data_IF_582562830562
#
_entry.id   IF_582562830562
#
_cell.length_a   1.000
_cell.length_b   1.000
_cell.length_c   1.000
_cell.angle_alpha   90.00
_cell.angle_beta   90.00
_cell.angle_gamma   90.00
#
_symmetry.space_group_name_H-M   'P 1'
#
loop_
_entity.id
_entity.type
_entity.pdbx_description
1 polymer ?
#
# COMPACT_ATOMS: atom_id res chain seq x y z
N UNK A 1 -24.93 10.46 -10.49
CA UNK A 1 -24.07 9.84 -10.36
C UNK A 1 -23.90 8.46 -10.31
N UNK A 2 -23.08 7.78 -11.63
CA UNK A 2 -22.96 6.42 -11.33
C UNK A 2 -21.75 5.97 -10.81
N UNK A 3 -21.75 5.53 -9.41
CA UNK A 3 -20.10 4.90 -9.08
C UNK A 3 -20.45 3.25 -9.33
N UNK A 4 -19.58 2.61 -9.40
CA UNK A 4 -19.34 1.18 -9.54
C UNK A 4 -19.14 0.39 -8.23
N UNK A 5 -18.92 1.59 -7.08
CA UNK A 5 -18.84 1.00 -5.73
C UNK A 5 -17.90 2.00 -4.93
N UNK A 6 -17.52 1.24 -3.67
CA UNK A 6 -16.69 2.41 -2.76
C UNK A 6 -15.39 1.61 -2.02
N UNK A 7 -14.41 2.56 -1.97
CA UNK A 7 -13.41 1.63 -1.37
C UNK A 7 -13.43 2.85 0.31
N UNK A 8 -13.32 1.89 0.70
CA UNK A 8 -13.74 1.90 2.75
C UNK A 8 -12.00 2.02 3.07
N UNK A 9 -11.75 3.24 3.63
CA UNK A 9 -10.75 3.24 4.60
C UNK A 9 -11.27 4.00 5.84
N UNK A 10 -11.18 3.31 6.29
CA UNK A 10 -11.66 3.19 8.13
C UNK A 10 -11.11 2.34 8.65
N UNK A 11 -10.40 1.00 8.35
CA UNK A 11 -9.46 0.17 9.68
C UNK A 11 -8.44 0.79 9.87
N UNK A 12 -7.70 1.70 9.53
CA UNK A 12 -6.95 2.69 10.19
C UNK A 12 -6.95 3.39 11.17
N UNK A 13 -8.19 4.34 10.73
CA UNK A 13 -8.43 5.32 11.65
C UNK A 13 -9.56 4.69 13.05
N UNK A 14 -9.84 3.24 12.71
CA UNK A 14 -10.65 2.93 13.68
C UNK A 14 -9.41 2.53 15.02
N UNK A 15 -8.17 1.79 14.03
CA UNK A 15 -6.96 1.36 14.78
C UNK A 15 -6.78 2.79 15.90
N UNK A 16 -6.25 3.56 15.03
CA UNK A 16 -5.98 5.01 15.87
C UNK A 16 -6.98 5.65 16.76
N UNK A 17 -7.82 5.40 16.74
CA UNK A 17 -9.15 5.77 17.87
C UNK A 17 -8.80 4.48 18.82
N UNK A 18 -8.50 3.63 19.11
CA UNK A 18 -8.29 2.45 19.52
C UNK A 18 -10.41 1.30 19.70
N UNK A 19 -11.00 1.77 18.59
CA UNK A 19 -12.13 1.24 18.68
C UNK A 19 -11.45 -0.70 18.30
N UNK A 20 -10.37 -0.99 17.35
CA UNK A 20 -9.92 -2.25 17.41
C UNK A 20 -9.28 -3.37 18.63
N UNK A 21 -9.41 -2.18 19.51
CA UNK A 21 -8.56 -2.87 20.98
C UNK A 21 -9.94 -3.17 21.71
N UNK A 22 -10.99 -2.73 21.31
CA UNK A 22 -11.69 -3.17 21.89
C UNK A 22 -12.72 -4.41 21.83
N UNK A 23 -12.92 -5.79 22.30
CA UNK A 23 -13.54 -6.55 21.31
C UNK A 23 -14.78 -6.67 21.30
N UNK A 24 -15.95 -5.88 21.50
CA UNK A 24 -17.09 -5.07 21.35
C UNK A 24 -17.31 -4.31 20.15
N UNK A 25 -16.43 -3.51 19.92
CA UNK A 25 -16.33 -2.40 19.29
C UNK A 25 -15.35 -3.34 17.79
N UNK A 26 -14.45 -3.95 17.94
CA UNK A 26 -14.18 -4.43 17.15
C UNK A 26 -14.84 -5.21 16.00
N UNK A 27 -15.78 -6.14 17.08
CA UNK A 27 -16.83 -6.92 16.30
C UNK A 27 -18.69 -6.15 15.48
N UNK A 28 -18.30 -5.08 16.13
CA UNK A 28 -19.32 -4.25 16.01
C UNK A 28 -18.52 -3.24 14.13
N UNK A 29 -17.39 -3.06 14.60
CA UNK A 29 -16.50 -2.62 13.25
C UNK A 29 -16.46 -3.53 12.11
N UNK A 30 -16.52 -5.17 12.26
CA UNK A 30 -16.56 -5.87 11.59
C UNK A 30 -17.96 -6.41 11.11
N UNK A 31 -18.94 -6.18 11.60
CA UNK A 31 -20.12 -6.35 11.56
C UNK A 31 -21.04 -4.94 10.48
N UNK A 32 -20.44 -3.98 10.70
CA UNK A 32 -20.80 -2.95 9.88
C UNK A 32 -19.76 -2.93 8.50
N UNK A 33 -18.89 -3.57 8.53
CA UNK A 33 -18.34 -4.04 7.18
C UNK A 33 -19.10 -4.92 6.05
N UNK A 34 -19.59 -5.70 6.55
CA UNK A 34 -20.13 -7.01 6.26
C UNK A 34 -21.58 -6.85 6.38
N UNK A 35 -22.01 -5.58 6.50
CA UNK A 35 -23.87 -4.98 6.79
C UNK A 35 -23.84 -4.35 5.36
N UNK A 36 -22.52 -3.53 5.15
CA UNK A 36 -22.53 -1.89 4.22
C UNK A 36 -22.25 -2.85 2.76
N UNK A 37 -21.19 -4.20 2.86
CA UNK A 37 -21.06 -5.12 2.07
C UNK A 37 -22.42 -5.83 1.33
N UNK A 38 -23.28 -6.36 2.17
CA UNK A 38 -24.47 -6.88 1.73
C UNK A 38 -25.39 -6.12 1.34
N UNK A 39 -25.52 -4.56 1.63
CA UNK A 39 -26.14 -3.00 1.11
C UNK A 39 -25.72 -3.22 -0.36
N UNK A 40 -24.55 -3.35 -0.59
CA UNK A 40 -24.20 -2.45 -1.21
C UNK A 40 -24.25 -3.76 -2.87
N UNK A 41 -24.00 -4.90 -2.36
CA UNK A 41 -24.39 -6.43 -3.30
C UNK A 41 -25.70 -6.13 -3.56
N UNK A 42 -26.87 -5.34 -2.65
CA UNK A 42 -28.35 -5.98 -3.11
C UNK A 42 -28.28 -4.73 -3.89
N UNK A 43 -27.66 -3.73 -4.50
CA UNK A 43 -28.19 -2.57 -5.37
C UNK A 43 -27.14 -2.92 -6.88
N UNK A 44 -27.24 -2.87 -8.05
CA UNK A 44 -27.04 -2.89 -9.28
C UNK A 44 -26.05 -1.68 -9.41
N UNK A 45 -24.99 -1.97 -10.30
CA UNK A 45 -24.35 -0.88 -10.67
C UNK A 45 -25.04 0.06 -11.94
N UNK A 46 -24.96 1.58 -11.59
CA UNK A 46 -25.40 2.62 -12.92
C UNK A 46 -25.05 2.08 -13.94
N UNK A 47 -23.47 2.03 -13.99
CA UNK A 47 -22.83 1.76 -15.55
C UNK A 47 -22.92 0.78 -15.77
N UNK A 48 -23.28 -0.58 -15.42
CA UNK A 48 -22.93 -1.59 -15.45
C UNK A 48 -24.38 -2.22 -14.50
N UNK A 49 -25.24 -2.63 -15.29
CA UNK A 49 -26.63 -3.21 -14.52
C UNK A 49 -26.88 -5.08 -14.01
N UNK A 50 -25.73 -5.31 -14.98
CA UNK A 50 -25.49 -6.84 -14.46
C UNK A 50 -24.87 -7.41 -13.31
N UNK A 51 -23.85 -6.53 -12.60
CA UNK A 51 -23.38 -6.25 -11.62
C UNK A 51 -23.35 -5.32 -10.15
N UNK A 52 -23.23 -5.65 -9.41
CA UNK A 52 -23.62 -5.06 -7.81
C UNK A 52 -22.64 -3.99 -7.44
N UNK A 53 -22.75 -3.23 -7.44
CA UNK A 53 -21.79 -2.17 -6.55
C UNK A 53 -20.54 -2.80 -5.28
N UNK A 54 -19.77 -2.71 -5.88
CA UNK A 54 -18.26 -3.22 -5.19
C UNK A 54 -17.85 -2.52 -3.96
N UNK A 55 -17.57 -2.96 -2.92
CA UNK A 55 -16.58 -2.81 -1.83
C UNK A 55 -15.37 -3.20 -1.01
N UNK A 56 -14.69 -2.62 -1.48
CA UNK A 56 -13.02 -2.33 -1.19
C UNK A 56 -12.61 -2.07 -0.25
N UNK A 57 -12.02 -2.77 0.81
CA UNK A 57 -11.60 -2.42 2.07
C UNK A 57 -10.31 -2.21 1.98
N UNK A 58 -9.69 -0.80 2.50
CA UNK A 58 -8.03 -0.55 3.10
C UNK A 58 -7.99 -1.23 4.15
N UNK A 59 -6.95 -1.62 4.33
CA UNK A 59 -6.31 -2.80 5.22
C UNK A 59 -4.85 -2.48 5.01
N UNK A 60 -4.23 -2.48 6.88
CA UNK A 60 -2.58 -2.38 6.67
C UNK A 60 -1.75 -3.46 6.53
N UNK A 61 -0.42 -3.42 6.47
CA UNK A 61 0.62 -4.27 6.16
C UNK A 61 0.69 -4.55 7.72
N UNK A 62 1.52 -5.99 7.84
CA UNK A 62 1.76 -6.42 9.03
C UNK A 62 3.31 -5.96 9.32
N UNK A 63 3.43 -5.06 10.78
CA UNK A 63 4.69 -4.11 10.67
C UNK A 63 5.55 -4.92 12.00
N UNK A 64 5.47 -5.61 12.27
CA UNK A 64 5.70 -6.48 13.47
C UNK A 64 5.43 -8.53 13.14
N UNK A 65 6.53 -8.57 13.68
CA UNK A 65 6.40 -10.05 13.88
C UNK A 65 4.95 -11.06 14.75
N UNK A 66 4.74 -10.06 15.70
CA UNK A 66 3.32 -10.54 16.42
C UNK A 66 2.65 -9.38 16.12
N UNK A 67 1.30 -9.92 15.36
CA UNK A 67 -0.39 -8.69 15.21
C UNK A 67 -0.68 -8.53 16.46
N UNK A 68 -1.12 -6.96 16.58
CA UNK A 68 -1.22 -6.69 18.04
C UNK A 68 -3.01 -6.80 17.69
N UNK A 69 -3.75 -6.74 18.49
CA UNK A 69 -4.95 -7.23 18.74
C UNK A 69 -5.66 -5.66 17.64
N UNK A 70 -5.42 -4.88 16.99
CA UNK A 70 -5.76 -4.00 16.00
C UNK A 70 -5.68 -4.05 14.43
N UNK A 71 -4.69 -5.00 14.66
CA UNK A 71 -4.13 -5.39 13.43
C UNK A 71 -4.58 -5.95 12.63
N UNK A 72 -5.34 -6.21 11.20
CA UNK A 72 -5.92 -6.93 10.14
C UNK A 72 -5.33 -8.49 9.92
N UNK A 73 -5.48 -9.41 9.67
CA UNK A 73 -5.01 -10.42 9.89
C UNK A 73 -6.04 -11.62 9.01
N UNK A 74 -5.14 -12.76 9.11
CA UNK A 74 -5.85 -13.76 8.62
C UNK A 74 -7.55 -14.30 8.53
N UNK A 75 -7.41 -14.14 10.08
CA UNK A 75 -9.19 -14.17 10.57
C UNK A 75 -10.02 -13.16 10.33
N UNK A 76 -9.67 -11.94 10.16
CA UNK A 76 -10.28 -10.79 10.14
C UNK A 76 -10.31 -11.34 7.83
N UNK A 77 -9.43 -11.07 7.08
CA UNK A 77 -9.57 -11.75 5.81
C UNK A 77 -10.87 -12.85 5.64
N UNK A 78 -10.67 -13.96 6.52
CA UNK A 78 -11.28 -15.06 6.59
C UNK A 78 -13.24 -14.44 6.51
N UNK A 79 -13.26 -14.10 7.63
CA UNK A 79 -14.63 -13.22 7.81
C UNK A 79 -15.28 -12.43 7.21
N UNK A 80 -14.09 -11.58 6.46
CA UNK A 80 -14.97 -10.49 5.65
C UNK A 80 -14.92 -10.82 3.95
N UNK A 81 -14.22 -11.89 3.62
CA UNK A 81 -14.04 -12.29 1.93
C UNK A 81 -15.06 -12.49 1.41
N UNK A 82 -16.21 -13.02 1.88
CA UNK A 82 -17.70 -13.35 1.61
C UNK A 82 -18.66 -11.94 1.45
N UNK A 83 -17.71 -10.93 2.04
CA UNK A 83 -18.88 -9.13 2.29
C UNK A 83 -18.33 -8.46 1.60
N UNK A 84 -16.81 -8.05 0.81
CA UNK A 84 -16.40 -7.60 0.09
C UNK A 84 -15.60 -8.09 -1.21
N UNK A 85 -15.57 -7.09 -1.97
CA UNK A 85 -15.00 -7.50 -3.53
C UNK A 85 -13.80 -7.65 -3.28
N UNK A 86 -12.66 -6.73 -2.77
CA UNK A 86 -11.55 -6.63 -2.57
C UNK A 86 -10.39 -6.26 -1.44
N UNK A 87 -9.47 -6.13 -1.09
CA UNK A 87 -8.74 -5.88 0.06
C UNK A 87 -7.66 -4.84 -0.59
N UNK A 88 -7.62 -3.51 0.01
CA UNK A 88 -6.23 -2.53 -0.68
C UNK A 88 -4.84 -2.14 0.58
N UNK A 89 -4.63 -3.51 0.27
CA UNK A 89 -2.98 -3.36 0.96
C UNK A 89 -2.16 -2.00 0.98
N UNK A 90 -1.86 -1.50 1.88
CA UNK A 90 -1.08 -0.14 2.03
C UNK A 90 0.22 -0.68 1.87
N UNK A 91 0.69 -1.62 1.24
CA UNK A 91 2.53 -2.18 1.47
C UNK A 91 3.30 -0.82 0.60
N UNK A 92 3.05 0.54 1.79
CA UNK A 92 4.22 1.31 1.36
C UNK A 92 3.74 1.99 2.66
N UNK A 93 4.98 2.85 2.45
CA UNK A 93 5.04 4.29 3.42
C UNK A 93 5.55 3.39 5.15
N UNK A 94 6.55 2.73 4.85
CA UNK A 94 7.75 2.29 5.24
C UNK A 94 8.88 2.69 5.99
N UNK A 95 9.21 3.56 5.67
CA UNK A 95 10.13 4.81 5.99
C UNK A 95 9.06 5.89 6.55
N UNK A 96 9.91 6.77 7.68
CA UNK A 96 9.33 7.81 7.99
C UNK A 96 10.83 9.34 7.83
N UNK A 97 10.31 10.49 8.04
CA UNK A 97 11.24 11.40 8.17
C UNK A 97 12.17 11.32 9.62
N UNK A 98 11.99 10.55 10.82
CA UNK A 98 12.52 9.87 11.77
C UNK A 98 13.21 8.66 11.11
N UNK A 99 12.96 7.91 10.52
CA UNK A 99 13.55 7.12 10.15
C UNK A 99 13.76 6.68 9.00
N UNK A 100 14.34 7.45 8.02
CA UNK A 100 14.58 7.71 6.79
C UNK A 100 15.27 6.25 6.27
N UNK A 101 14.72 5.52 4.82
CA UNK A 101 14.87 4.59 4.26
C UNK A 101 13.82 4.32 2.96
N UNK A 102 14.00 3.15 2.56
CA UNK A 102 13.26 2.44 1.01
C UNK A 102 11.41 3.06 1.75
N UNK A 103 10.71 2.58 0.83
CA UNK A 103 9.08 3.24 0.36
C UNK A 103 8.49 1.98 0.81
N UNK A 104 8.88 0.64 0.22
CA UNK A 104 8.06 -0.40 0.23
C UNK A 104 9.23 -1.34 0.06
N UNK A 105 10.12 -1.87 1.65
CA UNK A 105 11.06 -3.00 0.89
C UNK A 105 10.18 -4.61 0.79
N UNK A 106 10.92 -5.01 -0.51
CA UNK A 106 9.89 -6.15 -0.79
C UNK A 106 10.24 -7.57 0.20
N UNK A 107 11.07 -7.43 0.74
CA UNK A 107 11.23 -8.39 1.77
C UNK A 107 9.97 -8.14 2.97
N UNK A 108 9.64 -6.80 3.43
CA UNK A 108 8.61 -7.03 4.02
C UNK A 108 7.27 -7.03 3.44
N UNK A 109 6.60 -6.70 2.08
CA UNK A 109 6.25 -6.98 1.19
C UNK A 109 5.73 -8.86 1.31
N UNK A 110 6.81 -9.11 0.88
CA UNK A 110 6.54 -10.68 1.16
C UNK A 110 5.74 -11.37 2.62
N UNK A 111 6.83 -11.13 3.70
CA UNK A 111 6.45 -11.04 4.89
C UNK A 111 4.94 -10.86 5.26
N UNK A 112 4.55 -9.52 4.79
CA UNK A 112 3.09 -9.15 5.05
C UNK A 112 1.95 -9.70 4.17
N UNK A 113 2.26 -10.19 3.09
CA UNK A 113 1.73 -11.52 2.08
C UNK A 113 1.68 -12.69 2.78
N UNK A 114 2.90 -13.09 3.52
CA UNK A 114 2.94 -14.55 3.82
C UNK A 114 2.41 -14.70 5.70
N UNK A 115 2.25 -13.69 6.27
CA UNK A 115 1.30 -14.00 7.67
C UNK A 115 -0.33 -13.49 7.01
N UNK A 116 -0.62 -12.93 5.85
CA UNK A 116 -1.60 -12.69 5.69
C UNK A 116 -2.49 -13.88 5.40
N UNK A 117 -1.92 -14.29 4.37
CA UNK A 117 -2.74 -15.40 3.34
C UNK A 117 -2.13 -16.70 3.76
N UNK A 118 -0.73 -16.95 4.36
CA UNK A 118 -0.11 -18.12 5.02
C UNK A 118 0.61 -19.27 3.44
N UNK A 119 1.11 -20.20 3.98
CA UNK A 119 2.03 -20.78 2.71
C UNK A 119 1.17 -21.79 2.34
N UNK A 120 -0.23 -21.48 2.21
CA UNK A 120 -1.28 -22.08 1.34
C UNK A 120 -2.31 -21.28 0.77
N UNK A 121 -2.04 -20.09 0.94
CA UNK A 121 -2.64 -18.66 0.21
C UNK A 121 -3.28 -18.44 -0.46
N UNK A 122 -3.66 -19.54 -1.80
CA UNK A 122 -4.10 -19.21 -3.10
C UNK A 122 -5.61 -18.93 -2.63
N UNK A 123 -6.87 -19.16 -1.74
CA UNK A 123 -8.13 -19.46 -1.80
C UNK A 123 -8.89 -17.80 -1.94
N UNK A 124 -7.97 -16.67 -1.33
CA UNK A 124 -8.46 -15.40 -1.08
C UNK A 124 -7.28 -14.13 -2.20
N UNK A 125 -6.18 -14.89 -2.44
CA UNK A 125 -4.80 -13.60 -2.48
C UNK A 125 -5.57 -12.65 -4.20
N UNK A 126 -6.49 -13.13 -4.78
CA UNK A 126 -6.72 -13.00 -5.79
C UNK A 126 -7.94 -11.23 -5.27
N UNK A 127 -7.93 -12.00 -4.50
CA UNK A 127 -9.28 -10.27 -3.42
C UNK A 127 -8.00 -9.27 -2.96
N UNK A 128 -6.48 -9.66 -2.66
CA UNK A 128 -5.91 -8.54 -2.16
C UNK A 128 -5.30 -7.79 -3.06
N UNK A 129 -5.19 -6.57 -2.80
CA UNK A 129 -4.66 -5.69 -3.93
C UNK A 129 -3.44 -5.41 -3.74
N UNK A 130 -2.44 -5.41 -3.90
CA UNK A 130 -0.67 -5.30 -3.28
C UNK A 130 -0.57 -3.79 -3.50
N UNK A 131 -0.37 -2.76 -2.84
CA UNK A 131 -0.25 -1.46 -2.70
C UNK A 131 1.10 -1.16 -3.59
N UNK A 132 1.33 -0.63 -4.35
CA UNK A 132 2.44 0.00 -5.21
C UNK A 132 2.19 1.84 -4.81
N UNK A 133 3.63 2.47 -4.65
CA UNK A 133 3.55 3.79 -4.19
C UNK A 133 3.79 4.50 -5.86
N UNK A 134 3.30 5.27 -6.20
CA UNK A 134 3.91 5.92 -7.63
C UNK A 134 5.01 7.49 -6.96
N UNK A 135 4.73 7.56 -5.76
CA UNK A 135 5.49 8.80 -5.41
C UNK A 135 6.91 8.05 -4.82
N UNK A 136 7.68 9.08 -4.27
CA UNK A 136 9.08 8.24 -3.31
C UNK A 136 8.56 9.72 -2.13
N UNK A 137 10.36 9.49 -1.57
CA UNK A 137 10.61 10.48 -0.80
C UNK A 137 11.36 10.96 -0.56
N UNK A 138 12.13 12.18 -0.52
CA UNK A 138 13.21 13.20 -0.15
C UNK A 138 13.42 13.11 1.16
N UNK A 139 14.46 12.53 1.86
CA UNK A 139 14.61 12.57 3.50
C UNK A 139 15.79 13.59 3.57
N UNK A 140 16.04 14.31 4.58
CA UNK A 140 17.10 15.06 5.85
C UNK A 140 17.64 14.18 6.16
N UNK A 141 19.38 13.74 6.08
CA UNK A 141 19.86 12.89 6.55
C UNK A 141 20.53 13.86 7.53
N UNK A 142 19.79 14.33 8.65
CA UNK A 142 20.38 14.97 9.88
C UNK A 142 19.72 14.47 11.39
N UNK A 143 20.44 14.75 12.39
CA UNK A 143 19.74 14.62 13.73
C UNK A 143 18.71 15.66 14.10
N UNK A 144 17.55 15.40 12.93
CA UNK A 144 16.41 16.07 13.06
C UNK A 144 15.44 15.32 12.33
N UNK A 145 14.01 15.82 12.24
CA UNK A 145 12.86 15.27 11.58
C UNK A 145 13.02 15.96 10.19
N UNK A 146 12.77 15.49 9.22
CA UNK A 146 12.81 16.45 8.10
C UNK A 146 12.49 15.59 7.05
N UNK A 147 12.12 15.90 5.49
CA UNK A 147 11.72 15.78 4.24
C UNK A 147 10.13 15.09 3.69
N UNK A 148 10.08 14.85 3.09
CA UNK A 148 8.76 14.54 2.44
C UNK A 148 8.65 13.81 0.98
N UNK A 149 7.46 13.87 0.64
CA UNK A 149 6.90 12.97 -0.64
C UNK A 149 7.46 13.71 -1.50
N UNK A 150 7.90 13.46 -2.51
CA UNK A 150 8.26 13.72 -3.92
C UNK A 150 7.52 12.65 -5.77
N UNK A 151 7.01 13.75 -6.17
CA UNK A 151 5.89 13.43 -7.02
C UNK A 151 7.15 13.58 -8.57
N UNK A 152 6.93 12.84 -9.75
CA UNK A 152 7.71 12.47 -10.88
C UNK A 152 8.02 13.86 -11.12
N UNK A 153 7.71 14.74 -11.33
CA UNK A 153 8.28 16.26 -11.79
C UNK A 153 9.41 16.81 -10.70
N UNK A 154 9.64 16.49 -9.19
CA UNK A 154 10.74 17.15 -8.41
C UNK A 154 11.71 16.17 -8.77
N UNK A 155 11.38 14.46 -8.80
CA UNK A 155 12.18 13.89 -8.75
C UNK A 155 13.34 13.90 -10.09
N UNK A 156 12.48 14.31 -11.11
CA UNK A 156 13.35 14.60 -12.55
C UNK A 156 13.99 15.91 -12.26
N UNK A 157 14.04 16.87 -11.57
CA UNK A 157 14.49 18.16 -11.15
C UNK A 157 15.86 17.82 -10.44
N UNK A 158 15.29 17.21 -9.55
CA UNK A 158 16.43 16.33 -8.64
C UNK A 158 17.83 15.60 -9.25
N UNK A 159 17.26 15.12 -9.97
CA UNK A 159 17.73 14.50 -10.96
C UNK A 159 19.00 15.21 -12.18
N UNK A 160 18.17 16.44 -12.68
CA UNK A 160 19.04 17.60 -13.83
C UNK A 160 20.02 18.28 -12.56
N UNK A 161 19.44 18.65 -11.42
CA UNK A 161 20.08 19.39 -10.99
C UNK A 161 21.00 19.04 -10.09
N UNK A 162 21.25 17.96 -9.43
CA UNK A 162 22.54 17.03 -8.96
C UNK A 162 22.65 16.06 -9.18
N UNK A 163 22.58 15.51 -10.69
CA UNK A 163 23.33 14.62 -11.50
C UNK A 163 23.91 13.00 -10.64
N UNK A 164 22.96 12.69 -10.08
CA UNK A 164 23.68 11.60 -8.97
C UNK A 164 23.38 10.28 -9.25
N UNK A 165 24.68 9.45 -9.08
CA UNK A 165 24.48 8.36 -9.42
C UNK A 165 23.25 7.18 -8.63
N UNK A 166 21.86 6.62 -9.23
CA UNK A 166 21.09 5.73 -8.60
C UNK A 166 21.78 4.53 -7.89
N UNK A 167 21.99 4.24 -7.29
CA UNK A 167 22.06 3.08 -6.18
C UNK A 167 21.15 2.19 -5.86
N UNK A 168 21.52 0.67 -6.47
CA UNK A 168 20.41 -0.15 -6.24
C UNK A 168 20.45 -0.84 -4.87
N UNK A 169 19.79 -1.11 -4.30
CA UNK A 169 19.59 -1.69 -2.72
C UNK A 169 19.20 -2.64 -3.00
N UNK A 170 19.70 -3.95 -3.03
CA UNK A 170 18.76 -5.14 -2.82
C UNK A 170 18.71 -5.86 -2.46
N UNK A 171 18.09 -5.61 -0.79
CA UNK A 171 16.90 -6.22 0.51
C UNK A 171 15.59 -4.98 0.26
N UNK A 172 15.87 -4.16 0.24
CA UNK A 172 14.25 -3.36 -0.58
C UNK A 172 14.35 -3.26 -1.72
N UNK A 173 15.07 -4.11 -3.09
CA UNK A 173 15.07 -3.45 -4.48
C UNK A 173 14.16 -2.13 -4.84
N UNK A 174 14.78 -1.35 -3.96
CA UNK A 174 14.89 -0.07 -4.74
C UNK A 174 16.18 0.79 -4.76
N UNK A 175 15.73 1.89 -5.59
CA UNK A 175 17.01 2.41 -6.13
C UNK A 175 16.59 4.11 -5.25
N UNK A 176 18.13 4.21 -4.84
CA UNK A 176 17.84 5.75 -4.06
C UNK A 176 18.85 6.49 -4.32
N UNK A 177 18.93 7.55 -3.80
CA UNK A 177 20.20 8.21 -4.23
C UNK A 177 20.35 9.18 -3.15
N UNK A 178 22.03 9.88 -2.91
CA UNK A 178 22.25 11.13 -1.79
C UNK A 178 22.46 12.24 -2.71
N UNK A 179 22.39 13.45 -1.99
CA UNK A 179 23.32 14.74 -2.53
C UNK A 179 23.20 15.50 -1.40
N UNK A 180 24.13 17.01 -1.44
CA UNK A 180 24.05 17.80 -0.48
C UNK A 180 23.66 18.98 -1.00
N UNK A 181 22.72 19.47 0.04
CA UNK A 181 22.23 20.93 0.08
C UNK A 181 22.87 21.86 1.49
N UNK A 182 22.77 22.87 1.00
CA UNK A 182 23.12 23.75 2.33
C UNK A 182 24.36 22.86 3.77
N UNK A 183 24.89 22.00 3.11
CA UNK A 183 25.69 21.36 3.82
C UNK A 183 24.80 20.43 4.97
N UNK A 184 23.92 20.09 4.33
CA UNK A 184 22.59 18.92 4.97
C UNK A 184 22.48 17.48 3.93
N UNK A 185 23.24 16.81 4.02
CA UNK A 185 22.58 15.23 3.73
C UNK A 185 21.50 14.87 3.00
N UNK A 186 21.11 14.90 2.12
CA UNK A 186 19.54 14.63 2.08
C UNK A 186 19.59 13.12 1.08
N UNK A 187 19.02 12.09 1.12
CA UNK A 187 18.68 10.52 0.12
C UNK A 187 16.84 10.44 -0.03
N UNK A 188 17.26 10.51 -1.70
CA UNK A 188 15.52 10.20 -2.10
C UNK A 188 15.70 9.17 -2.26
N UNK A 189 14.40 8.31 -2.37
CA UNK A 189 14.37 6.94 -2.90
C UNK A 189 13.03 7.11 -3.67
N UNK A 190 13.12 6.88 -4.99
CA UNK A 190 11.84 7.12 -6.05
C UNK A 190 11.57 5.73 -6.59
N UNK A 191 10.27 5.55 -6.89
CA UNK A 191 10.21 4.16 -7.82
C UNK A 191 10.83 4.33 -9.23
N UNK A 192 10.98 3.23 -9.71
CA UNK A 192 12.09 3.03 -11.02
C UNK A 192 11.52 1.76 -11.50
N UNK A 193 11.28 1.37 -12.76
CA UNK A 193 10.92 0.55 -13.85
C UNK A 193 11.37 -0.98 -12.77
N UNK A 194 12.71 -0.73 -12.33
CA UNK A 194 13.35 -2.19 -11.80
C UNK A 194 12.39 -2.23 -10.68
N UNK A 195 12.23 -1.30 -9.90
CA UNK A 195 11.45 -1.61 -8.29
C UNK A 195 9.98 -2.13 -8.55
N UNK A 196 9.28 -1.56 -9.47
CA UNK A 196 8.05 -1.73 -9.80
C UNK A 196 7.80 -2.72 -10.27
N UNK A 197 8.95 -3.36 -11.19
CA UNK A 197 8.34 -5.08 -12.08
C UNK A 197 8.75 -5.61 -11.22
N UNK A 198 9.33 -5.23 -10.55
CA UNK A 198 9.82 -6.30 -8.68
C UNK A 198 8.58 -6.80 -7.80
N UNK A 199 7.80 -5.86 -7.65
CA UNK A 199 7.13 -5.75 -7.08
C UNK A 199 5.48 -6.62 -7.82
N UNK A 200 5.64 -6.34 -9.19
CA UNK A 200 4.91 -6.74 -10.00
C UNK A 200 5.04 -8.71 -10.02
N UNK A 201 5.83 -9.10 -10.19
CA UNK A 201 6.70 -10.19 -9.86
C UNK A 201 6.19 -11.16 -8.58
N UNK A 202 6.32 -10.14 -8.02
CA UNK A 202 5.78 -10.49 -6.22
C UNK A 202 4.21 -11.17 -5.88
N UNK A 203 3.33 -9.86 -6.70
CA UNK A 203 2.51 -9.78 -7.31
C UNK A 203 1.65 -11.36 -7.95
N UNK A 204 2.19 -11.46 -8.80
CA UNK A 204 2.05 -12.38 -9.86
C UNK A 204 2.54 -13.50 -9.27
N UNK A 205 3.25 -13.75 -8.38
CA UNK A 205 3.97 -15.43 -7.85
C UNK A 205 2.81 -15.69 -6.16
N UNK A 206 2.30 -14.10 -6.06
CA UNK A 206 1.02 -14.55 -4.65
C UNK A 206 -0.21 -15.04 -5.58
N UNK A 207 -0.26 -14.12 -6.55
CA UNK A 207 -1.72 -14.31 -7.48
C UNK A 207 -2.69 -12.96 -6.96
N UNK A 208 -2.24 -11.91 -6.27
CA UNK A 208 -2.65 -11.07 -6.10
C UNK A 208 -3.02 -9.83 -7.31
N UNK A 209 -3.86 -8.82 -6.99
CA UNK A 209 -3.93 -7.97 -8.14
C UNK A 209 -3.22 -6.96 -7.06
N UNK A 210 -3.13 -5.27 -7.67
CA UNK A 210 -2.51 -4.54 -7.95
C UNK A 210 -3.32 -2.95 -6.80
N UNK A 211 -3.00 -2.11 -6.22
CA UNK A 211 -3.56 -1.09 -6.19
C UNK A 211 -2.47 0.01 -6.02
N UNK A 212 -2.58 1.04 -6.95
CA UNK A 212 -1.61 2.03 -7.10
C UNK A 212 -2.29 3.65 -6.37
N UNK A 213 -1.17 4.52 -5.43
CA UNK A 213 -1.17 5.24 -4.87
C UNK A 213 -0.16 6.40 -5.34
N UNK A 214 -0.24 7.19 -6.65
CA UNK A 214 -1.64 7.56 -7.08
C UNK A 214 -1.12 7.87 -8.48
N UNK A 215 -2.05 7.82 -9.67
CA UNK A 215 -2.08 8.05 -10.91
C UNK A 215 -2.37 9.70 -10.57
N UNK A 216 -0.78 10.04 -11.58
CA UNK A 216 -0.49 11.28 -11.38
C UNK A 216 1.13 11.66 -10.46
N UNK A 217 1.11 10.82 -9.95
CA UNK A 217 1.99 11.12 -8.85
C UNK A 217 3.85 10.41 -9.53
N UNK A 218 3.68 9.47 -10.48
CA UNK A 218 5.02 8.74 -11.39
C UNK A 218 5.29 9.59 -12.62
N UNK A 219 5.95 8.30 -12.79
CA UNK A 219 6.07 8.93 -14.86
C UNK A 219 5.37 8.37 -15.20
N UNK A 220 5.55 8.56 -16.64
CA UNK A 220 4.21 8.26 -17.97
C UNK A 220 4.64 6.96 -18.09
N UNK A 221 5.62 6.22 -18.46
CA UNK A 221 6.32 5.26 -18.43
C UNK A 221 6.48 4.03 -17.40
N UNK A 222 5.60 4.37 -16.44
CA UNK A 222 5.72 3.33 -15.30
C UNK A 222 4.05 2.62 -15.82
N UNK A 223 3.93 2.89 -16.51
CA UNK A 223 2.30 2.36 -17.23
C UNK A 223 2.83 1.11 -18.14
N UNK A 224 4.06 1.57 -18.83
CA UNK A 224 4.40 0.30 -19.82
C UNK A 224 4.52 -1.12 -19.57
N UNK A 225 4.97 -1.06 -17.87
CA UNK A 225 5.00 -1.99 -16.79
C UNK A 225 3.78 -3.31 -16.87
N UNK A 226 2.34 -2.12 -16.58
CA UNK A 226 0.80 -2.48 -15.95
C UNK A 226 0.10 -3.26 -17.32
#
# INVERSE_FOLDING_TARGET
>A
MGFDGIVLESWLSWAAYGVLNDPELRMMALNFIKKLGETMHSVNSGPNPSQHLQLILVISPVRSEKLSGYDFGPEDLKQLADSVDGFSLMTYDFSSPQKPGPNAPLEWIKYSLGVLLGDKGAEHAHMIFLGVNFYGNDFVIAEGFGGGPVIGREFISLLEKHKPALLWEKRSSEHYFSYMHDNVKHAVFFPTLMSISARLDEARAWGTGLSIWEIGQGLDYFFDLL
#
